data_IF_640298438189
#
_entry.id   IF_640298438189
#
_cell.length_a   1.000
_cell.length_b   1.000
_cell.length_c   1.000
_cell.angle_alpha   90.00
_cell.angle_beta   90.00
_cell.angle_gamma   90.00
#
_symmetry.space_group_name_H-M   'P 1'
#
loop_
_entity.id
_entity.type
_entity.pdbx_description
1 polymer ?
#
# COMPACT_ATOMS: atom_id res chain seq x y z
N UNK A 1 -3.34 -7.40 -8.49
CA UNK A 1 -1.81 -7.86 -7.09
C UNK A 1 -2.81 -7.23 -6.21
N UNK A 2 -2.62 -7.76 -4.71
CA UNK A 2 -3.21 -8.03 -3.45
C UNK A 2 -2.71 -7.69 -2.66
N UNK A 3 -2.96 -6.23 -1.31
CA UNK A 3 -2.54 -5.91 -0.40
C UNK A 3 -3.82 -6.29 0.64
N UNK A 4 -3.24 -6.57 2.20
CA UNK A 4 -4.21 -6.29 2.91
C UNK A 4 -3.24 -5.92 4.22
N UNK A 5 -4.32 -4.76 5.10
CA UNK A 5 -3.52 -4.36 6.58
C UNK A 5 -4.70 -4.50 7.47
N UNK A 6 -3.85 -4.78 8.60
CA UNK A 6 -4.80 -4.35 9.57
C UNK A 6 -5.35 -2.93 9.79
N UNK A 7 -6.67 -2.29 9.82
CA UNK A 7 -6.33 -0.81 10.66
C UNK A 7 -7.37 -0.61 11.97
N UNK A 8 -7.56 0.30 12.50
CA UNK A 8 -8.17 0.42 13.41
C UNK A 8 -9.87 0.38 13.11
N UNK A 9 -10.40 0.01 14.13
CA UNK A 9 -11.96 -0.10 14.00
C UNK A 9 -12.67 1.20 13.76
N UNK A 10 -12.08 2.44 14.48
CA UNK A 10 -12.38 3.89 13.68
C UNK A 10 -12.30 4.46 13.01
N UNK A 11 -10.93 3.87 12.24
CA UNK A 11 -10.77 4.16 10.57
C UNK A 11 -11.39 3.44 9.89
N UNK A 12 -11.76 2.41 9.99
CA UNK A 12 -12.77 1.41 8.98
C UNK A 12 -14.06 2.05 9.37
N UNK A 13 -14.15 2.80 10.05
CA UNK A 13 -15.74 3.12 9.70
C UNK A 13 -15.87 4.59 9.17
N UNK A 14 -14.36 5.14 8.77
CA UNK A 14 -14.46 6.17 7.66
C UNK A 14 -15.02 6.07 6.65
N UNK A 15 -16.53 7.21 5.90
CA UNK A 15 -16.69 6.41 4.54
C UNK A 15 -15.62 6.97 3.39
N UNK A 16 -14.73 7.55 3.64
CA UNK A 16 -13.93 7.55 2.45
C UNK A 16 -12.49 7.02 2.48
N UNK A 17 -12.52 5.54 3.32
CA UNK A 17 -11.91 4.78 3.80
C UNK A 17 -11.24 4.19 2.30
N UNK A 18 -11.95 4.05 1.88
CA UNK A 18 -12.24 3.09 0.00
C UNK A 18 -11.49 3.64 -0.92
N UNK A 19 -12.23 4.94 -1.07
CA UNK A 19 -11.62 5.92 -1.73
C UNK A 19 -9.94 6.65 -1.71
N UNK A 20 -9.94 6.74 -0.02
CA UNK A 20 -8.27 6.74 -0.16
C UNK A 20 -7.19 5.49 0.32
N UNK A 21 -8.11 4.29 0.28
CA UNK A 21 -6.97 2.73 -0.19
C UNK A 21 -6.75 2.55 -1.55
N UNK A 22 -7.46 3.26 -2.58
CA UNK A 22 -7.28 3.28 -3.76
C UNK A 22 -6.55 4.21 -3.92
N UNK A 23 -6.78 5.64 -3.87
CA UNK A 23 -5.36 6.56 -3.75
C UNK A 23 -3.55 6.61 -3.76
N UNK A 24 -3.78 5.50 -3.28
CA UNK A 24 -2.41 5.00 -2.89
C UNK A 24 -1.78 4.04 -3.68
N UNK A 25 -2.67 3.55 -4.38
CA UNK A 25 -2.28 3.22 -5.64
C UNK A 25 -2.31 3.55 -6.96
N UNK A 26 -2.84 4.89 -7.55
CA UNK A 26 -2.67 5.37 -7.93
C UNK A 26 -1.78 6.54 -7.95
N UNK A 27 -1.41 7.33 -6.84
CA UNK A 27 -0.70 8.06 -6.37
C UNK A 27 1.00 7.38 -6.32
N UNK A 28 1.23 6.53 -5.66
CA UNK A 28 2.62 5.60 -5.75
C UNK A 28 2.95 5.09 -7.80
N UNK A 29 1.63 4.72 -8.28
CA UNK A 29 2.29 4.55 -9.74
C UNK A 29 2.49 5.87 -10.69
N UNK A 30 1.76 7.10 -10.31
CA UNK A 30 2.46 8.51 -10.48
C UNK A 30 3.58 9.34 -10.23
N UNK A 31 3.63 9.15 -8.80
CA UNK A 31 5.13 9.03 -8.07
C UNK A 31 6.12 8.94 -8.69
N UNK A 32 5.91 7.51 -9.03
CA UNK A 32 7.15 6.74 -10.04
C UNK A 32 6.99 6.38 -11.39
N UNK A 33 6.29 7.43 -12.15
CA UNK A 33 6.10 7.83 -13.44
C UNK A 33 5.91 6.58 -14.15
N UNK A 34 5.29 5.39 -13.57
CA UNK A 34 4.67 4.40 -14.02
C UNK A 34 3.51 3.70 -14.99
N UNK A 35 3.89 4.48 -16.20
CA UNK A 35 2.62 4.65 -16.97
C UNK A 35 2.13 3.56 -17.34
N UNK A 36 0.76 3.31 -17.25
CA UNK A 36 -0.44 2.41 -16.74
C UNK A 36 -1.19 2.43 -18.14
N UNK A 37 -2.34 1.11 -18.62
CA UNK A 37 -3.78 1.04 -18.96
C UNK A 37 -4.24 0.42 -18.06
N UNK A 38 -5.97 0.30 -18.45
CA UNK A 38 -7.04 -0.01 -17.85
C UNK A 38 -6.87 -0.97 -16.47
N UNK A 39 -6.73 0.39 -15.57
CA UNK A 39 -6.40 0.25 -14.24
C UNK A 39 -8.06 -0.24 -13.67
N UNK A 40 -8.14 -1.17 -12.95
CA UNK A 40 -9.38 -1.39 -12.53
C UNK A 40 -8.88 -2.44 -11.10
N UNK A 41 -10.13 -2.58 -9.71
CA UNK A 41 -9.66 -3.23 -8.71
C UNK A 41 -10.71 -2.67 -7.99
N UNK A 42 -10.55 -3.22 -6.88
CA UNK A 42 -11.48 -2.83 -5.30
C UNK A 42 -10.81 -2.49 -4.10
N UNK A 43 -11.53 -1.95 -3.52
CA UNK A 43 -11.12 -1.54 -2.15
C UNK A 43 -12.21 -2.60 -1.16
N UNK A 44 -12.32 -3.31 -0.16
CA UNK A 44 -12.75 -3.84 0.53
C UNK A 44 -11.94 -3.75 2.09
N UNK A 45 -13.63 -2.63 2.71
CA UNK A 45 -13.23 -2.54 3.96
C UNK A 45 -13.91 -3.76 4.97
N UNK A 46 -13.19 -4.30 5.99
CA UNK A 46 -13.63 -5.56 6.92
C UNK A 46 -13.67 -5.05 8.38
N UNK A 47 -15.08 -5.23 9.02
CA UNK A 47 -15.21 -5.12 10.27
C UNK A 47 -15.87 -5.93 11.05
N UNK A 48 -15.45 -6.79 11.90
CA UNK A 48 -15.43 -7.55 12.89
C UNK A 48 -15.74 -7.41 14.20
N UNK A 49 -16.95 -7.49 14.91
CA UNK A 49 -17.58 -6.96 16.14
C UNK A 49 -17.71 -8.42 16.46
N UNK A 50 -17.69 -8.71 18.02
CA UNK A 50 -17.64 -9.62 19.25
C UNK A 50 -19.03 -9.40 19.73
N UNK A 51 -19.76 -10.70 20.30
CA UNK A 51 -21.38 -10.75 20.81
C UNK A 51 -21.54 -12.33 21.63
N UNK A 52 -22.47 -11.88 22.45
CA UNK A 52 -22.67 -13.47 23.41
C UNK A 52 -21.24 -13.16 24.43
N UNK A 53 -20.52 -14.73 24.14
CA UNK A 53 -19.42 -15.17 25.21
C UNK A 53 -18.39 -14.68 24.56
N UNK A 54 -18.38 -13.87 23.43
CA UNK A 54 -17.10 -13.13 23.02
C UNK A 54 -17.02 -11.68 23.39
N UNK A 55 -18.25 -11.39 23.71
CA UNK A 55 -18.52 -9.96 24.18
C UNK A 55 -17.16 -8.62 24.79
N UNK A 56 -16.02 -9.86 25.91
CA UNK A 56 -15.13 -9.09 26.06
C UNK A 56 -13.54 -8.85 25.17
N UNK A 57 -14.32 -9.92 23.46
CA UNK A 57 -12.63 -9.48 22.59
C UNK A 57 -13.19 -8.00 21.96
N UNK A 58 -11.99 -7.27 22.07
CA UNK A 58 -12.05 -6.34 21.19
C UNK A 58 -12.30 -5.93 19.43
N UNK A 59 -13.26 -5.38 19.12
CA UNK A 59 -13.51 -5.07 17.63
C UNK A 59 -12.18 -5.14 16.98
N UNK A 60 -11.92 -5.67 15.77
CA UNK A 60 -11.05 -6.01 14.46
C UNK A 60 -10.99 -5.33 13.34
N UNK A 61 -10.69 -4.59 12.56
CA UNK A 61 -10.92 -4.08 10.43
C UNK A 61 -9.36 -4.57 10.37
N UNK A 62 -9.79 -4.42 8.92
CA UNK A 62 -9.03 -4.64 7.85
C UNK A 62 -9.03 -3.90 6.69
N UNK A 63 -8.30 -3.35 6.01
CA UNK A 63 -8.58 -2.82 4.66
C UNK A 63 -7.77 -4.23 3.48
N UNK A 64 -8.61 -4.38 2.42
CA UNK A 64 -8.32 -4.87 1.47
C UNK A 64 -8.19 -4.59 0.34
N UNK A 65 -6.86 -4.39 -0.69
CA UNK A 65 -6.79 -3.79 -1.90
C UNK A 65 -6.28 -4.70 -2.84
N UNK A 66 -7.48 -4.99 -3.99
CA UNK A 66 -7.54 -5.96 -5.72
C UNK A 66 -7.24 -5.52 -6.12
N UNK A 67 -5.88 -4.87 -6.91
CA UNK A 67 -6.21 -4.22 -8.36
C UNK A 67 -5.62 -5.17 -9.36
N UNK A 68 -5.78 -4.59 -10.21
CA UNK A 68 -4.43 -4.82 -11.97
C UNK A 68 -4.85 -3.77 -12.37
N UNK A 69 -3.36 -3.78 -13.27
CA UNK A 69 -3.47 -2.75 -14.75
C UNK A 69 -2.33 -3.54 -15.69
N UNK A 70 -2.57 -2.67 -16.61
CA UNK A 70 -1.57 -3.26 -18.06
C UNK A 70 -0.08 -2.08 -17.90
N UNK A 71 0.71 -2.30 -17.59
CA UNK A 71 2.29 -1.60 -17.50
C UNK A 71 2.39 -1.13 -19.14
N UNK A 72 2.88 -0.04 -19.45
CA UNK A 72 2.96 0.74 -20.80
C UNK A 72 4.39 1.03 -20.44
N UNK A 73 5.00 1.35 -19.43
CA UNK A 73 6.42 1.75 -19.03
C UNK A 73 7.34 0.91 -18.59
N UNK A 74 8.70 0.86 -18.40
CA UNK A 74 9.14 -0.30 -17.95
C UNK A 74 9.01 -0.97 -16.60
N UNK A 75 8.67 -2.22 -16.39
CA UNK A 75 7.83 -3.05 -15.20
C UNK A 75 9.01 -2.40 -13.80
N UNK A 76 10.08 -1.92 -13.87
CA UNK A 76 10.75 -1.30 -12.69
C UNK A 76 10.09 -0.37 -11.67
N UNK A 77 9.32 0.59 -12.50
CA UNK A 77 8.73 2.07 -12.12
C UNK A 77 7.36 1.26 -11.21
N UNK A 78 6.53 0.31 -12.67
CA UNK A 78 5.56 -0.25 -11.27
C UNK A 78 5.66 -1.40 -10.33
N UNK A 79 7.30 -2.05 -10.11
CA UNK A 79 7.77 -2.62 -9.14
C UNK A 79 7.29 -1.79 -7.72
N UNK A 80 8.40 -0.86 -8.13
CA UNK A 80 8.51 0.40 -7.07
C UNK A 80 7.27 0.80 -6.36
N UNK A 81 6.65 1.58 -7.32
CA UNK A 81 5.11 1.95 -7.11
C UNK A 81 4.43 0.78 -6.37
N UNK A 82 4.17 -0.14 -6.62
CA UNK A 82 3.66 -1.39 -5.48
C UNK A 82 4.69 -1.54 -4.69
N UNK A 83 5.72 -1.38 -4.47
CA UNK A 83 6.43 -1.46 -3.34
C UNK A 83 6.06 -0.44 -2.48
N UNK A 84 5.49 0.78 -2.89
CA UNK A 84 5.50 2.03 -2.10
C UNK A 84 3.80 1.89 -1.26
N UNK A 85 3.03 1.43 -1.95
CA UNK A 85 1.62 0.77 -1.71
C UNK A 85 1.66 -0.23 -0.41
N UNK A 86 2.98 -1.18 -0.65
CA UNK A 86 2.82 -2.05 0.55
C UNK A 86 3.31 -1.19 1.84
N UNK A 87 4.59 -0.48 1.80
CA UNK A 87 4.92 0.27 2.51
C UNK A 87 3.46 1.16 3.16
N UNK A 88 2.90 1.73 3.37
CA UNK A 88 1.90 2.79 2.98
C UNK A 88 0.94 2.04 4.19
N UNK A 89 0.57 0.42 3.75
CA UNK A 89 -0.47 -0.02 3.87
C UNK A 89 0.48 -0.42 5.17
N UNK A 90 1.58 -0.72 5.82
CA UNK A 90 1.85 -1.23 6.93
C UNK A 90 2.32 -0.11 8.12
N UNK A 91 1.97 1.18 7.09
CA UNK A 91 2.29 2.64 8.08
C UNK A 91 3.83 3.09 8.26
N UNK A 92 4.81 2.16 7.03
CA UNK A 92 5.93 3.01 6.88
C UNK A 92 5.77 4.59 6.86
N UNK A 93 6.18 5.34 7.74
CA UNK A 93 6.85 6.63 7.92
C UNK A 93 7.18 6.73 6.33
N UNK A 94 7.09 8.16 5.67
CA UNK A 94 7.91 8.62 4.41
C UNK A 94 9.51 9.29 5.02
N UNK A 95 10.17 8.59 4.30
CA UNK A 95 11.49 9.85 4.38
C UNK A 95 11.49 11.14 4.73
N UNK A 96 11.99 11.20 6.25
CA UNK A 96 11.88 12.81 5.99
C UNK A 96 12.62 13.39 5.27
N UNK A 97 12.42 14.83 4.90
CA UNK A 97 13.31 15.78 4.34
C UNK A 97 14.73 15.14 4.74
N UNK A 98 15.87 15.66 4.02
CA UNK A 98 16.96 15.79 3.95
C UNK A 98 17.62 14.26 4.80
N UNK A 99 17.07 13.38 5.09
CA UNK A 99 17.64 12.31 4.74
C UNK A 99 18.22 11.69 3.65
N UNK A 100 19.06 10.76 3.34
CA UNK A 100 19.70 10.45 2.23
C UNK A 100 19.89 8.96 2.66
N UNK A 101 19.93 7.95 2.09
CA UNK A 101 20.66 6.65 2.23
C UNK A 101 22.14 6.19 1.67
N UNK A 102 22.95 5.53 2.89
CA UNK A 102 24.12 5.56 2.77
C UNK A 102 24.34 4.36 1.42
N UNK A 103 25.06 5.20 0.39
CA UNK A 103 25.45 3.83 -1.12
C UNK A 103 26.17 2.81 -0.11
N UNK A 104 25.56 1.93 -0.33
CA UNK A 104 26.69 0.38 0.08
C UNK A 104 27.70 0.43 -0.94
N UNK A 105 28.37 -0.22 -0.26
CA UNK A 105 30.13 -0.24 -0.75
C UNK A 105 29.98 -1.48 -1.80
N UNK A 106 28.95 -1.96 -1.57
CA UNK A 106 29.33 -3.58 -1.98
C UNK A 106 29.32 -3.78 -3.80
N UNK A 107 28.70 -2.72 -4.04
CA UNK A 107 29.55 -3.02 -5.99
C UNK A 107 30.87 -2.42 -6.40
N UNK A 108 31.67 -1.78 -5.55
CA UNK A 108 32.35 -1.47 -6.06
C UNK A 108 34.08 -2.17 -6.54
N UNK A 109 33.43 -3.79 -6.23
CA UNK A 109 34.36 -4.63 -6.46
C UNK A 109 34.23 -5.50 -7.71
N UNK A 110 33.61 -5.28 -8.68
CA UNK A 110 33.98 -6.31 -9.68
C UNK A 110 33.61 -4.66 -11.89
N UNK A 111 34.76 -4.26 -11.40
CA UNK A 111 35.13 -3.47 -12.97
C UNK A 111 36.62 -3.66 -12.97
N UNK A 112 37.54 -4.94 -12.87
CA UNK A 112 38.91 -5.01 -13.85
C UNK A 112 38.37 -6.01 -14.54
#
# INVERSE_FOLDING_TARGET
>A
TYVRAEVDPEIAADPVLAEVGWSWLSEALEAHGATYLAESGTVTCVTSESFGGMAGEPATAQVEIRASWTPTSPIGAHAEAWGEVLCTAVGLPPVPEGVATMPSRRGQRRRD
#
